data_IF_986259241748
#
_entry.id   IF_986259241748
#
_cell.length_a   1.000
_cell.length_b   1.000
_cell.length_c   1.000
_cell.angle_alpha   90.00
_cell.angle_beta   90.00
_cell.angle_gamma   90.00
#
_symmetry.space_group_name_H-M   'P 1'
#
loop_
_entity.id
_entity.type
_entity.pdbx_description
1 polymer ?
#
# COMPACT_ATOMS: atom_id res chain seq x y z
N UNK A 1 -17.93 11.62 7.87
CA UNK A 1 -17.75 11.34 9.08
C UNK A 1 -17.15 9.74 9.35
N UNK A 2 -16.05 10.20 10.41
CA UNK A 2 -15.04 9.12 10.68
C UNK A 2 -15.15 7.75 11.06
N UNK A 3 -16.63 7.60 11.33
CA UNK A 3 -16.70 5.59 11.88
C UNK A 3 -17.51 6.08 12.87
N UNK A 4 -18.50 5.15 13.99
CA UNK A 4 -18.79 5.08 14.87
C UNK A 4 -17.41 4.47 15.73
N UNK A 5 -17.30 4.87 16.90
CA UNK A 5 -16.03 4.86 18.21
C UNK A 5 -16.22 2.66 18.03
N UNK A 6 -17.26 2.54 18.12
CA UNK A 6 -17.10 0.82 18.06
C UNK A 6 -16.73 -0.05 16.87
N UNK A 7 -16.32 0.87 15.61
CA UNK A 7 -16.40 0.24 14.70
C UNK A 7 -14.72 0.34 14.51
N UNK A 8 -14.02 1.78 15.03
CA UNK A 8 -12.60 1.73 14.51
C UNK A 8 -12.27 1.52 15.93
N UNK A 9 -12.66 0.82 17.10
CA UNK A 9 -12.25 0.17 17.83
C UNK A 9 -12.12 -1.46 17.41
N UNK A 10 -13.39 -1.78 16.64
CA UNK A 10 -13.13 -3.17 16.36
C UNK A 10 -12.18 -3.35 15.20
N UNK A 11 -11.73 -2.30 14.55
CA UNK A 11 -10.71 -2.09 13.37
C UNK A 11 -9.65 -2.04 14.25
N UNK A 12 -8.94 -1.26 15.14
CA UNK A 12 -7.81 -1.68 15.83
C UNK A 12 -7.65 -2.80 16.89
N UNK A 13 -8.62 -3.68 16.85
CA UNK A 13 -8.50 -5.08 17.84
C UNK A 13 -8.34 -6.00 16.55
N UNK A 14 -8.65 -5.67 15.16
CA UNK A 14 -8.78 -6.82 14.33
C UNK A 14 -6.93 -6.75 13.80
N UNK A 15 -6.76 -5.39 13.75
CA UNK A 15 -4.55 -5.38 13.74
C UNK A 15 -4.24 -6.02 14.57
N UNK A 16 -4.27 -5.46 15.48
CA UNK A 16 -3.82 -5.92 16.57
C UNK A 16 -3.57 -7.52 16.91
N UNK A 17 -4.62 -8.39 16.68
CA UNK A 17 -5.22 -9.78 16.96
C UNK A 17 -4.04 -10.23 15.75
N UNK A 18 -4.59 -10.27 14.36
CA UNK A 18 -4.38 -10.68 13.23
C UNK A 18 -2.82 -10.45 12.92
N UNK A 19 -2.26 -8.67 12.90
CA UNK A 19 -0.76 -8.40 12.65
C UNK A 19 -0.24 -8.04 13.85
N UNK A 20 -0.33 -8.32 15.28
CA UNK A 20 -0.05 -7.91 15.84
C UNK A 20 0.48 -6.32 15.97
N UNK A 21 -0.34 -5.48 15.27
CA UNK A 21 -0.30 -4.00 15.30
C UNK A 21 -1.08 -3.13 15.99
N UNK A 22 -0.91 -2.14 16.85
CA UNK A 22 -1.14 -1.38 17.78
C UNK A 22 -1.82 -0.42 16.64
N UNK A 23 -2.93 0.33 16.25
CA UNK A 23 -3.37 1.13 16.13
C UNK A 23 -4.32 2.19 17.03
N UNK A 24 -3.94 3.55 16.81
CA UNK A 24 -5.02 4.47 17.67
C UNK A 24 -5.94 4.48 16.70
N UNK A 25 -6.97 3.84 17.55
CA UNK A 25 -8.61 3.93 16.30
C UNK A 25 -8.94 5.57 16.05
N UNK A 26 -8.85 6.30 17.28
CA UNK A 26 -8.87 8.22 16.76
C UNK A 26 -8.32 8.55 15.49
N UNK A 27 -6.84 8.28 15.37
CA UNK A 27 -6.41 9.05 14.67
C UNK A 27 -5.71 8.40 13.57
N UNK A 28 -5.11 7.02 13.39
CA UNK A 28 -5.36 5.74 12.80
C UNK A 28 -5.59 5.04 11.75
N UNK A 29 -6.90 5.12 12.22
CA UNK A 29 -7.98 4.73 11.09
C UNK A 29 -8.74 5.31 10.76
N UNK A 30 -9.51 5.09 9.65
CA UNK A 30 -10.32 5.53 8.73
C UNK A 30 -11.16 4.74 7.96
N UNK A 31 -12.42 4.28 8.12
CA UNK A 31 -13.36 3.80 7.14
C UNK A 31 -13.58 3.91 6.26
N UNK A 32 -14.12 3.42 5.38
CA UNK A 32 -14.11 3.48 3.76
C UNK A 32 -15.77 3.06 3.41
N UNK A 33 -15.78 3.41 2.14
CA UNK A 33 -17.25 2.80 1.75
C UNK A 33 -16.91 1.79 0.91
N UNK A 34 -15.40 2.23 0.40
CA UNK A 34 -14.18 0.41 -0.86
C UNK A 34 -13.45 1.12 -1.06
N UNK A 35 -12.17 0.63 -1.54
CA UNK A 35 -11.21 0.52 -1.57
C UNK A 35 -10.92 1.31 -2.89
N UNK A 36 -11.76 1.67 -3.72
CA UNK A 36 -11.59 2.29 -4.54
C UNK A 36 -11.77 4.11 -4.21
N UNK A 37 -12.29 3.99 -3.53
CA UNK A 37 -12.45 5.56 -2.50
C UNK A 37 -10.99 5.66 -2.00
N UNK A 38 -10.72 4.83 -1.33
CA UNK A 38 -9.91 5.00 -0.66
C UNK A 38 -8.23 5.52 -1.35
N UNK A 39 -8.52 4.61 -2.36
CA UNK A 39 -7.39 4.86 -3.48
C UNK A 39 -7.22 6.21 -4.43
N UNK A 40 -9.28 6.30 -4.62
CA UNK A 40 -8.97 8.32 -5.46
C UNK A 40 -8.73 9.30 -4.09
N UNK A 41 -8.96 8.74 -2.85
CA UNK A 41 -8.82 10.19 -1.55
C UNK A 41 -7.16 10.38 -1.55
N UNK A 42 -6.26 9.13 -1.36
CA UNK A 42 -5.18 9.28 -1.09
C UNK A 42 -4.02 9.58 -2.42
N UNK A 43 -4.48 9.35 -3.06
CA UNK A 43 -3.79 9.88 -4.38
C UNK A 43 -4.38 11.52 -4.31
N UNK A 44 -5.42 12.17 -4.08
CA UNK A 44 -5.99 13.40 -4.04
C UNK A 44 -5.38 14.08 -3.17
N UNK A 45 -4.84 13.71 -1.90
CA UNK A 45 -4.35 14.43 -0.78
C UNK A 45 -2.77 14.34 -1.37
N UNK A 46 -2.02 13.54 -1.63
CA UNK A 46 -0.71 13.38 -2.15
C UNK A 46 0.18 13.62 -3.09
N UNK A 47 -0.88 13.66 -4.02
CA UNK A 47 -0.24 13.82 -5.75
C UNK A 47 -0.45 15.28 -6.15
N UNK A 48 -0.02 15.83 -6.76
CA UNK A 48 -0.49 17.01 -7.71
C UNK A 48 -0.57 16.52 -9.06
N UNK A 49 -1.04 17.50 -9.79
CA UNK A 49 -0.65 17.38 -11.87
C UNK A 49 1.18 17.49 -12.05
N UNK A 50 1.75 16.52 -12.80
CA UNK A 50 2.86 16.41 -12.90
C UNK A 50 3.70 15.81 -11.99
N UNK A 51 3.20 15.77 -10.44
CA UNK A 51 3.95 14.73 -9.69
C UNK A 51 3.74 13.28 -10.56
N UNK A 52 4.79 12.03 -9.92
CA UNK A 52 5.14 10.58 -10.39
C UNK A 52 4.24 9.64 -9.35
N UNK A 53 3.59 8.71 -9.80
CA UNK A 53 3.27 7.43 -9.10
C UNK A 53 3.89 6.71 -9.50
N UNK A 54 4.48 5.62 -8.58
CA UNK A 54 5.02 4.10 -9.05
C UNK A 54 3.53 3.24 -8.75
N UNK A 55 3.58 2.39 -9.76
CA UNK A 55 2.82 1.38 -10.13
C UNK A 55 3.46 0.34 -10.35
N UNK A 56 2.71 -1.33 -9.43
CA UNK A 56 3.39 -2.70 -10.51
C UNK A 56 2.52 -2.42 -11.37
N UNK A 57 3.80 -3.54 -11.86
CA UNK A 57 2.99 -4.19 -13.15
C UNK A 57 3.88 -5.72 -13.20
N UNK A 58 2.64 -6.64 -13.55
CA UNK A 58 1.47 -6.38 -13.72
C UNK A 58 0.74 -5.51 -12.60
N UNK A 59 -0.66 -5.08 -12.50
CA UNK A 59 -1.03 -4.55 -10.65
C UNK A 59 -2.61 -4.23 -11.66
N UNK A 60 -3.11 -3.80 -10.13
CA UNK A 60 -4.62 -3.17 -10.12
C UNK A 60 -4.74 -1.87 -11.05
N UNK A 61 -5.55 -2.29 -12.32
CA UNK A 61 -5.91 -1.37 -13.28
C UNK A 61 -5.91 0.38 -12.73
N UNK A 62 -6.71 0.22 -11.29
CA UNK A 62 -7.36 1.26 -10.68
C UNK A 62 -6.28 2.35 -10.32
N UNK A 63 -4.99 1.99 -9.84
CA UNK A 63 -4.07 2.37 -9.27
C UNK A 63 -3.62 3.58 -10.51
N UNK A 64 -3.35 2.70 -11.98
CA UNK A 64 -3.13 4.13 -13.07
C UNK A 64 -4.22 4.64 -13.81
N UNK A 65 -5.30 3.90 -13.50
CA UNK A 65 -6.91 5.18 -14.00
C UNK A 65 -6.81 6.29 -12.88
N UNK A 66 -6.77 6.23 -11.99
CA UNK A 66 -6.94 7.49 -10.78
C UNK A 66 -6.09 8.27 -11.14
N UNK A 67 -4.96 8.18 -11.24
CA UNK A 67 -3.19 8.43 -10.96
C UNK A 67 -3.60 9.41 -12.31
N UNK A 68 -3.65 8.86 -13.36
CA UNK A 68 -3.92 9.68 -14.64
C UNK A 68 -4.79 10.27 -14.58
N UNK A 69 -6.03 10.25 -14.22
CA UNK A 69 -7.39 11.07 -14.13
C UNK A 69 -6.84 12.10 -13.15
N UNK A 70 -5.95 12.13 -12.01
CA UNK A 70 -5.36 13.35 -11.20
C UNK A 70 -4.61 14.36 -11.99
N UNK A 71 -3.65 13.51 -13.40
CA UNK A 71 -2.86 14.02 -14.09
C UNK A 71 -1.31 13.57 -13.57
N UNK A 72 -1.04 12.80 -12.42
CA UNK A 72 -0.10 12.25 -12.76
C UNK A 72 0.75 11.05 -13.63
N UNK A 73 1.95 11.13 -13.87
CA UNK A 73 2.62 10.82 -14.55
C UNK A 73 3.10 9.27 -14.34
N UNK A 74 2.75 8.29 -14.77
CA UNK A 74 2.63 6.91 -13.91
C UNK A 74 4.02 6.36 -14.69
N UNK A 75 4.95 6.14 -13.61
CA UNK A 75 6.03 5.22 -13.31
C UNK A 75 5.96 3.90 -13.06
N UNK A 76 5.97 2.80 -13.65
CA UNK A 76 5.92 1.38 -13.76
C UNK A 76 7.29 0.94 -12.88
N UNK A 77 6.83 -0.42 -12.08
CA UNK A 77 8.31 -1.11 -12.10
C UNK A 77 7.13 -2.99 -11.91
N UNK A 78 8.30 -3.20 -12.68
CA UNK A 78 8.13 -4.81 -12.82
C UNK A 78 8.14 -5.74 -12.11
N UNK A 79 7.36 -6.52 -11.44
CA UNK A 79 6.93 -8.06 -10.44
C UNK A 79 7.33 -9.07 -11.49
N UNK A 80 8.04 -9.93 -11.63
CA UNK A 80 8.82 -10.88 -12.44
C UNK A 80 8.36 -12.11 -11.50
N UNK A 81 8.00 -13.37 -12.03
CA UNK A 81 7.78 -14.14 -11.46
C UNK A 81 9.41 -15.18 -10.71
N UNK A 82 10.13 -14.57 -11.16
CA UNK A 82 11.53 -15.20 -10.99
C UNK A 82 12.02 -15.11 -9.87
N UNK A 83 11.54 -14.03 -9.06
CA UNK A 83 12.15 -13.39 -8.16
C UNK A 83 10.97 -13.59 -7.58
N UNK A 84 9.70 -14.57 -7.56
CA UNK A 84 8.45 -14.09 -6.29
C UNK A 84 7.66 -13.24 -6.70
N UNK A 85 7.19 -12.20 -7.24
CA UNK A 85 6.62 -11.07 -8.21
C UNK A 85 7.05 -10.02 -6.79
N UNK A 86 8.08 -10.02 -6.41
CA UNK A 86 8.96 -8.82 -5.73
C UNK A 86 8.92 -7.50 -6.32
N UNK A 87 9.27 -6.26 -5.73
CA UNK A 87 10.06 -5.03 -6.61
C UNK A 87 11.03 -5.54 -6.54
N UNK A 88 11.97 -5.09 -7.75
CA UNK A 88 13.50 -5.34 -7.85
C UNK A 88 13.31 -3.88 -7.41
N UNK A 89 14.11 -3.71 -5.89
CA UNK A 89 14.78 -2.17 -5.37
C UNK A 89 15.80 -1.71 -6.22
N UNK A 90 16.88 -2.53 -7.02
CA UNK A 90 17.97 -2.22 -7.94
C UNK A 90 17.21 -1.67 -9.07
N UNK A 91 16.31 -1.74 -9.13
CA UNK A 91 16.05 -1.20 -10.66
C UNK A 91 14.97 -0.29 -10.28
N UNK A 92 14.12 0.08 -9.30
CA UNK A 92 13.40 1.38 -8.55
C UNK A 92 15.16 2.27 -8.15
N UNK A 93 16.04 2.10 -7.69
CA UNK A 93 16.74 2.91 -7.48
C UNK A 93 17.50 3.67 -8.67
N UNK A 94 17.57 3.08 -9.73
CA UNK A 94 18.24 3.66 -10.78
C UNK A 94 17.53 4.54 -11.53
N UNK A 95 15.87 4.82 -11.24
CA UNK A 95 15.35 5.42 -11.82
C UNK A 95 15.36 7.05 -11.09
N UNK A 96 14.88 7.85 -11.69
CA UNK A 96 15.13 9.65 -11.22
C UNK A 96 13.63 9.57 -10.58
N UNK A 97 13.69 9.56 -9.25
CA UNK A 97 12.70 9.29 -8.10
C UNK A 97 11.91 10.79 -7.33
N UNK A 98 12.81 11.63 -8.44
CA UNK A 98 13.22 13.39 -7.76
C UNK A 98 11.66 13.97 -7.54
N UNK A 99 10.54 12.94 -8.66
CA UNK A 99 9.08 13.66 -8.96
C UNK A 99 7.85 12.53 -8.43
N UNK A 100 8.70 11.22 -7.40
CA UNK A 100 7.79 10.49 -7.31
C UNK A 100 6.98 10.89 -5.60
N UNK A 101 5.92 10.72 -5.48
CA UNK A 101 5.28 11.65 -4.83
C UNK A 101 4.76 10.23 -3.71
N UNK A 102 4.28 9.03 -4.36
CA UNK A 102 3.41 7.57 -4.27
C UNK A 102 3.74 6.52 -4.89
N UNK A 103 3.72 5.39 -3.93
CA UNK A 103 4.28 4.05 -4.50
C UNK A 103 3.21 2.84 -4.30
N UNK A 104 2.37 2.21 -5.07
CA UNK A 104 1.35 1.49 -5.13
C UNK A 104 1.70 -0.11 -4.75
N UNK A 105 1.59 -0.57 -3.87
CA UNK A 105 1.65 -2.41 -3.27
C UNK A 105 0.25 -2.97 -3.35
N UNK A 106 0.45 -3.88 -3.66
CA UNK A 106 -0.72 -5.35 -3.63
C UNK A 106 0.16 -6.39 -3.01
N UNK A 107 -0.14 -6.92 -1.76
CA UNK A 107 0.09 -8.09 -0.94
C UNK A 107 -0.97 -8.36 0.22
N UNK A 108 -1.27 -9.21 -0.74
CA UNK A 108 -1.03 -10.27 -1.23
C UNK A 108 -1.62 -9.96 -2.46
N UNK A 109 -0.69 -10.48 -3.91
CA UNK A 109 -0.38 -9.61 -4.74
C UNK A 109 -1.60 -10.13 -6.16
N UNK A 110 -2.66 -8.78 -6.52
CA UNK A 110 -3.53 -9.52 -8.11
C UNK A 110 -3.09 -8.93 -9.05
N UNK A 111 -2.93 -9.69 -9.92
CA UNK A 111 -3.40 -10.68 -10.70
C UNK A 111 -2.75 -12.50 -10.02
N UNK A 112 -1.34 -12.13 -9.67
CA UNK A 112 -0.11 -12.89 -9.32
C UNK A 112 -0.82 -14.34 -8.38
N UNK A 113 -1.06 -13.32 -7.22
CA UNK A 113 -1.24 -14.34 -6.26
C UNK A 113 0.13 -14.43 -5.23
N UNK A 114 1.09 -13.71 -5.78
CA UNK A 114 2.53 -13.19 -4.75
C UNK A 114 2.57 -12.89 -3.50
N UNK A 115 2.88 -13.25 -2.45
CA UNK A 115 2.87 -13.04 -0.97
C UNK A 115 4.12 -12.24 -1.01
N UNK A 116 3.97 -11.23 0.04
CA UNK A 116 4.84 -10.33 0.91
C UNK A 116 5.76 -11.40 1.25
N UNK A 117 7.05 -10.96 0.97
CA UNK A 117 7.99 -11.41 2.77
C UNK A 117 8.16 -9.97 3.54
N UNK A 118 8.83 -10.95 5.03
CA UNK A 118 9.08 -9.73 6.14
C UNK A 118 10.27 -8.52 5.43
N UNK A 119 11.48 -9.27 4.49
CA UNK A 119 12.32 -8.31 4.18
C UNK A 119 11.90 -7.70 3.31
N UNK A 120 10.52 -7.62 2.26
CA UNK A 120 10.28 -6.79 1.43
C UNK A 120 9.54 -5.77 1.67
N UNK A 121 8.57 -5.72 3.11
CA UNK A 121 8.07 -4.83 3.80
C UNK A 121 9.20 -3.82 4.43
N UNK A 122 10.42 -4.66 5.14
CA UNK A 122 11.27 -3.61 5.57
C UNK A 122 11.83 -3.12 4.28
N UNK A 123 12.23 -2.91 3.11
CA UNK A 123 13.12 -2.63 1.94
C UNK A 123 11.91 -1.73 2.07
N UNK A 124 10.66 -1.71 1.83
CA UNK A 124 9.74 -0.73 1.08
C UNK A 124 9.46 0.37 2.44
N UNK A 125 9.64 0.08 3.41
CA UNK A 125 10.30 0.95 4.52
C UNK A 125 11.13 1.69 4.39
N UNK A 126 12.03 1.12 4.11
CA UNK A 126 13.62 1.91 3.86
C UNK A 126 13.52 2.78 2.54
N UNK A 127 13.27 2.06 2.11
CA UNK A 127 12.89 3.05 0.57
C UNK A 127 11.71 4.21 0.50
N UNK A 128 10.89 3.81 1.54
CA UNK A 128 9.98 4.95 1.57
C UNK A 128 10.39 6.29 2.08
N UNK A 129 11.10 5.98 3.12
CA UNK A 129 11.86 6.97 4.30
C UNK A 129 13.25 8.05 3.51
N UNK A 130 13.74 6.80 2.05
CA UNK A 130 14.82 7.68 1.78
C UNK A 130 14.66 8.07 0.61
N UNK A 131 13.49 8.37 0.08
CA UNK A 131 13.28 8.86 -1.17
C UNK A 131 12.15 10.08 -0.54
N UNK A 132 11.41 10.09 0.32
CA UNK A 132 10.63 10.72 0.77
C UNK A 132 8.99 10.87 0.26
N UNK A 133 8.64 9.02 -0.05
CA UNK A 133 7.44 8.69 -1.10
C UNK A 133 6.72 7.88 0.09
N UNK A 134 5.51 8.24 -0.18
CA UNK A 134 4.05 7.37 0.77
C UNK A 134 4.22 6.17 0.03
N UNK A 135 4.60 5.27 0.65
CA UNK A 135 4.13 3.98 0.21
C UNK A 135 2.82 3.10 0.65
N UNK A 136 1.47 2.71 -0.21
CA UNK A 136 0.07 2.29 0.52
C UNK A 136 0.15 0.95 -0.56
N UNK A 137 0.08 -0.22 0.75
CA UNK A 137 0.03 -1.22 0.33
C UNK A 137 -1.41 -1.69 0.64
N UNK A 138 -2.61 -2.12 -0.75
CA UNK A 138 -3.34 -2.38 -0.79
C UNK A 138 -3.72 -3.88 0.00
N UNK A 139 -3.98 -4.24 0.76
CA UNK A 139 -3.86 -5.64 1.31
C UNK A 139 -5.67 -6.48 1.66
N UNK A 140 -5.94 -6.96 0.02
CA UNK A 140 -7.78 -7.55 0.22
C UNK A 140 -7.79 -8.66 0.33
N UNK A 141 -6.58 -9.23 0.42
CA UNK A 141 -6.28 -10.43 -0.06
C UNK A 141 -5.78 -11.62 1.29
N UNK A 142 -5.25 -10.92 2.44
CA UNK A 142 -4.63 -11.71 3.07
C UNK A 142 -5.07 -13.07 3.70
N UNK A 143 -6.31 -12.52 3.98
CA UNK A 143 -7.07 -14.25 4.14
C UNK A 143 -7.08 -15.45 3.62
N UNK A 144 -7.02 -15.05 2.28
CA UNK A 144 -7.40 -15.82 0.80
C UNK A 144 -6.27 -17.34 0.62
N UNK A 145 -6.71 -17.80 0.80
CA UNK A 145 -5.30 -19.14 0.36
C UNK A 145 -4.03 -18.78 1.39
N UNK A 146 -3.78 -18.21 2.63
CA UNK A 146 -3.22 -18.12 2.82
C UNK A 146 -3.17 -18.05 4.61
N UNK A 147 -1.93 -18.49 5.26
CA UNK A 147 -2.11 -18.95 6.81
C UNK A 147 -1.10 -18.12 7.61
N UNK A 148 -0.14 -17.35 6.63
CA UNK A 148 1.20 -16.36 7.43
C UNK A 148 0.10 -14.76 7.12
N UNK A 149 -0.40 -13.69 8.24
CA UNK A 149 -0.65 -12.89 7.50
C UNK A 149 -0.05 -11.77 7.98
N UNK A 150 0.57 -10.77 6.66
CA UNK A 150 1.59 -9.92 6.89
C UNK A 150 1.36 -8.41 6.63
N UNK A 151 1.10 -7.51 7.52
CA UNK A 151 1.38 -5.80 6.88
C UNK A 151 2.45 -5.15 6.95
N UNK A 152 1.88 -4.35 6.08
CA UNK A 152 3.35 -3.79 6.19
C UNK A 152 3.54 -2.76 7.06
N UNK A 153 2.62 -2.73 8.24
CA UNK A 153 2.86 -1.52 9.19
C UNK A 153 3.16 -2.33 10.62
N UNK A 154 3.49 -3.47 10.20
CA UNK A 154 4.40 -4.33 10.84
C UNK A 154 5.77 -3.62 10.84
N UNK A 155 6.41 -3.03 10.06
CA UNK A 155 7.68 -2.60 9.69
C UNK A 155 7.98 -1.82 10.88
N UNK A 156 9.02 -1.55 11.78
CA UNK A 156 9.43 -0.19 12.77
C UNK A 156 9.26 0.97 11.75
N UNK A 157 8.62 2.21 12.13
CA UNK A 157 8.42 2.98 11.27
C UNK A 157 8.07 3.11 10.22
N UNK A 158 7.13 2.30 9.73
CA UNK A 158 6.19 1.75 8.88
C UNK A 158 4.96 3.28 8.68
N UNK A 159 4.55 3.38 10.15
CA UNK A 159 3.55 4.29 10.34
C UNK A 159 3.84 5.73 9.81
N UNK A 160 5.05 6.56 9.61
CA UNK A 160 5.81 7.51 9.30
C UNK A 160 5.43 7.54 7.94
N UNK A 161 5.60 6.72 6.72
CA UNK A 161 5.73 6.67 5.59
C UNK A 161 4.72 5.90 4.94
N UNK A 162 3.72 4.86 5.38
CA UNK A 162 3.57 4.24 4.95
C UNK A 162 2.03 3.95 5.58
N UNK A 163 0.77 3.60 4.47
CA UNK A 163 -0.18 3.56 4.62
C UNK A 163 -1.09 2.13 4.38
N UNK A 164 -1.66 1.39 4.95
CA UNK A 164 -2.50 0.26 4.56
C UNK A 164 -3.89 -0.36 4.27
N UNK A 165 -4.39 -0.34 3.00
CA UNK A 165 -5.72 -0.85 3.12
C UNK A 165 -6.09 -2.18 3.51
N UNK A 166 -7.39 -2.27 3.94
CA UNK A 166 -7.56 -4.28 4.63
C UNK A 166 -8.93 -3.86 3.64
N UNK A 167 -9.59 -4.96 3.70
CA UNK A 167 -10.84 -5.41 3.68
C UNK A 167 -11.46 -6.45 3.75
N UNK A 168 -13.09 -6.30 4.36
CA UNK A 168 -13.57 -7.56 4.37
C UNK A 168 -14.87 -7.99 3.42
N UNK A 169 -14.03 -7.65 2.12
CA UNK A 169 -15.14 -8.20 1.29
C UNK A 169 -14.69 -9.31 0.30
N UNK A 170 -13.49 -10.02 0.85
CA UNK A 170 -12.92 -11.53 -0.14
C UNK A 170 -12.73 -12.45 1.41
#
# INVERSE_FOLDING_TARGET
TKGTPELLEAMAGFYSRWYGVKLDPQTEILPLIGSKEGILHVTLALVNPGDEVLVPNPGYPTYTSLSKLLGATIVNYNLLEDNGWQPDFEELESKDLSRVKLMWTNYPHMPTGGKARTETYERLVAFAKQHNIVVVNDNPYSFILNEHHLSLLQVEGAKDCCIEFNSMSK
#
